data_IF_320249857714
#
_entry.id   IF_320249857714
#
_cell.length_a   1.000
_cell.length_b   1.000
_cell.length_c   1.000
_cell.angle_alpha   90.00
_cell.angle_beta   90.00
_cell.angle_gamma   90.00
#
_symmetry.space_group_name_H-M   'P 1'
#
loop_
_entity.id
_entity.type
_entity.pdbx_description
1 polymer ?
#
# COMPACT_ATOMS: atom_id res chain seq x y z
N UNK A 1 6.36 -0.14 -5.81
CA UNK A 1 5.42 0.89 -6.21
C UNK A 1 4.03 1.25 -5.90
N UNK A 2 3.78 0.13 -4.53
CA UNK A 2 2.49 -0.11 -4.68
C UNK A 2 1.32 0.09 -3.92
N UNK A 3 1.54 1.27 -3.39
CA UNK A 3 0.60 1.99 -2.24
C UNK A 3 0.62 4.03 -3.23
N UNK A 4 1.18 3.78 -4.53
CA UNK A 4 1.44 5.27 -4.83
C UNK A 4 -0.03 6.25 -5.20
N UNK A 5 -1.02 5.49 -5.03
CA UNK A 5 -1.85 6.28 -5.53
C UNK A 5 -3.79 6.39 -4.46
N UNK A 6 -3.53 6.05 -3.21
CA UNK A 6 -4.25 5.81 -2.24
C UNK A 6 -3.73 7.36 -1.37
N UNK A 7 -2.78 7.95 -1.21
CA UNK A 7 -2.17 9.15 -0.19
C UNK A 7 -2.53 10.34 -1.16
N UNK A 8 -2.53 10.56 -2.60
CA UNK A 8 -2.31 11.50 -3.76
C UNK A 8 -3.71 11.61 -4.18
N UNK A 9 -4.85 11.65 -3.00
CA UNK A 9 -5.85 12.71 -3.61
C UNK A 9 -6.75 13.95 -2.24
N UNK A 10 -5.53 14.58 -2.13
CA UNK A 10 -5.84 15.59 -1.83
C UNK A 10 -5.26 16.96 -2.62
N UNK A 11 -5.93 16.88 -3.52
CA UNK A 11 -6.39 18.29 -4.21
C UNK A 11 -6.33 19.44 -3.10
N UNK A 12 -5.43 20.60 -2.46
CA UNK A 12 -5.44 21.66 -1.88
C UNK A 12 -6.45 21.32 -0.41
N UNK A 13 -5.79 20.66 0.44
CA UNK A 13 -6.71 21.04 1.93
C UNK A 13 -5.50 21.79 2.31
N UNK A 14 -5.96 23.17 2.63
CA UNK A 14 -5.13 24.21 3.73
C UNK A 14 -5.80 23.36 4.75
N UNK A 15 -4.43 23.81 5.96
CA UNK A 15 -4.41 23.12 6.96
C UNK A 15 -5.55 24.09 7.40
N UNK A 16 -7.06 23.50 7.92
CA UNK A 16 -7.60 24.50 8.50
C UNK A 16 -7.04 24.17 9.97
N UNK A 17 -7.21 24.90 10.51
CA UNK A 17 -7.09 24.97 12.08
C UNK A 17 -8.51 25.00 12.38
N UNK A 18 -8.44 23.62 12.83
CA UNK A 18 -10.52 23.70 13.65
C UNK A 18 -10.22 22.72 14.71
N UNK A 19 -9.70 23.52 15.84
CA UNK A 19 -9.80 23.47 17.19
C UNK A 19 -10.90 22.61 17.34
N UNK A 20 -10.02 20.83 17.80
CA UNK A 20 -11.37 19.78 18.72
C UNK A 20 -10.78 19.55 19.65
N UNK A 21 -10.90 20.08 20.32
CA UNK A 21 -10.85 19.29 21.88
C UNK A 21 -11.36 18.05 22.47
N UNK A 22 -10.81 17.02 22.26
CA UNK A 22 -11.10 15.74 23.14
C UNK A 22 -9.66 15.57 23.21
N UNK A 23 -9.61 15.16 24.59
CA UNK A 23 -8.61 14.55 25.81
C UNK A 23 -8.90 13.13 25.49
N UNK A 24 -7.88 12.74 24.72
CA UNK A 24 -6.89 11.30 24.98
C UNK A 24 -5.62 10.88 24.53
N UNK A 25 -5.30 11.00 25.97
CA UNK A 25 -3.90 10.70 26.39
C UNK A 25 -4.24 9.15 26.57
N UNK A 26 -2.66 8.41 25.58
CA UNK A 26 -2.16 7.27 25.71
C UNK A 26 -1.36 7.08 24.91
N UNK A 27 0.05 7.58 25.08
CA UNK A 27 1.30 6.72 24.79
C UNK A 27 1.58 5.91 26.11
N UNK A 28 1.53 4.63 25.76
CA UNK A 28 1.97 3.60 26.62
C UNK A 28 3.30 3.69 26.13
N UNK A 29 4.27 4.48 26.83
CA UNK A 29 5.51 4.32 26.98
C UNK A 29 6.25 3.72 28.46
N UNK A 30 6.69 2.96 29.37
CA UNK A 30 7.20 2.71 30.36
C UNK A 30 8.54 3.12 30.40
N UNK A 31 8.54 3.84 31.19
CA UNK A 31 10.47 4.22 31.17
C UNK A 31 10.73 5.45 31.82
N UNK A 32 11.44 5.01 32.69
CA UNK A 32 11.76 6.71 34.06
C UNK A 32 12.92 7.43 33.39
N UNK A 33 12.66 8.52 33.74
CA UNK A 33 13.96 9.25 34.13
C UNK A 33 13.59 10.89 33.82
N UNK A 34 13.63 11.89 35.05
CA UNK A 34 13.73 13.47 35.44
C UNK A 34 13.12 14.41 34.39
N UNK A 35 11.59 14.95 35.63
CA UNK A 35 11.33 16.29 35.91
C UNK A 35 11.52 16.89 34.75
N UNK A 36 10.99 17.70 34.16
CA UNK A 36 10.67 19.12 33.82
C UNK A 36 9.37 19.26 34.30
N UNK A 37 8.93 20.47 34.97
CA UNK A 37 7.63 20.78 35.66
C UNK A 37 6.73 21.24 34.39
N UNK A 38 5.83 20.21 34.01
CA UNK A 38 4.82 20.95 33.09
C UNK A 38 3.98 22.11 33.27
N UNK A 39 4.24 23.78 32.74
CA UNK A 39 3.37 24.59 32.29
C UNK A 39 2.54 23.85 31.62
N UNK A 40 1.27 24.96 31.70
CA UNK A 40 -0.45 24.02 31.24
C UNK A 40 0.60 24.86 29.66
N UNK A 41 -0.37 24.13 28.75
CA UNK A 41 -0.27 24.25 27.20
C UNK A 41 -0.28 25.48 26.93
N UNK A 42 0.29 26.62 26.44
CA UNK A 42 -0.29 28.04 25.91
C UNK A 42 -0.81 28.07 25.49
N UNK A 43 -2.14 28.73 25.18
CA UNK A 43 -3.33 29.01 23.89
C UNK A 43 -2.51 29.64 23.01
N UNK A 44 -2.95 29.24 21.94
CA UNK A 44 -3.01 29.98 20.83
C UNK A 44 -3.32 31.29 20.56
N UNK A 45 -4.31 31.55 21.01
CA UNK A 45 -5.66 32.72 21.21
C UNK A 45 -5.22 33.28 22.70
N UNK A 46 -5.05 34.73 23.22
CA UNK A 46 -4.58 35.56 23.95
C UNK A 46 -5.92 35.60 24.55
N UNK A 47 -6.80 35.14 25.28
CA UNK A 47 -8.21 35.61 25.41
C UNK A 47 -8.62 36.74 25.39
N UNK A 48 -7.73 37.27 26.69
CA UNK A 48 -7.95 38.82 27.24
C UNK A 48 -7.70 40.29 26.00
N UNK A 49 -7.03 39.84 25.05
CA UNK A 49 -6.76 40.58 24.03
C UNK A 49 -7.62 40.48 22.61
N UNK A 50 -8.32 39.01 22.51
CA UNK A 50 -8.62 38.52 21.51
C UNK A 50 -7.44 38.40 20.22
N UNK A 51 -6.21 38.46 20.55
CA UNK A 51 -5.30 38.28 19.53
C UNK A 51 -4.92 36.83 19.70
N UNK A 52 -4.10 36.19 18.22
CA UNK A 52 -3.39 35.25 18.37
C UNK A 52 -1.93 35.44 19.20
N UNK A 53 -1.75 34.30 19.79
CA UNK A 53 -0.49 34.07 20.65
C UNK A 53 0.88 33.93 19.69
N UNK A 54 1.06 35.38 19.68
CA UNK A 54 2.35 35.73 18.25
C UNK A 54 3.32 34.30 18.41
N UNK A 55 3.70 34.03 19.99
CA UNK A 55 4.67 33.14 20.33
C UNK A 55 4.14 31.15 19.95
N UNK A 56 2.82 31.07 19.97
CA UNK A 56 2.91 29.96 19.61
C UNK A 56 2.46 29.95 18.02
N UNK A 57 1.70 30.74 17.18
CA UNK A 57 1.67 30.86 15.83
C UNK A 57 3.01 30.85 15.34
N UNK A 58 3.97 31.52 15.91
CA UNK A 58 5.55 31.19 15.57
C UNK A 58 6.11 29.95 15.32
N UNK A 59 5.88 29.55 16.61
CA UNK A 59 6.53 28.00 16.82
C UNK A 59 5.65 27.24 15.91
N UNK A 60 4.56 27.00 15.75
CA UNK A 60 3.89 26.29 14.82
C UNK A 60 3.99 26.54 13.40
N UNK A 61 4.62 27.65 12.95
CA UNK A 61 5.02 28.17 11.45
C UNK A 61 6.14 27.55 11.29
N UNK A 62 7.06 27.51 12.36
CA UNK A 62 8.34 26.76 12.31
C UNK A 62 8.25 25.18 12.11
N UNK A 63 7.29 24.97 13.02
CA UNK A 63 6.98 23.46 12.84
C UNK A 63 6.59 23.21 11.55
N UNK A 64 5.79 23.87 11.01
CA UNK A 64 5.37 23.57 10.01
C UNK A 64 6.11 23.50 8.38
N UNK A 65 6.79 24.62 8.65
CA UNK A 65 7.95 24.41 7.89
C UNK A 65 8.80 23.25 8.05
N UNK A 66 9.32 23.01 8.54
CA UNK A 66 10.08 21.76 8.94
C UNK A 66 9.42 20.30 8.65
N UNK A 67 8.32 20.26 8.81
CA UNK A 67 6.89 19.22 7.81
C UNK A 67 7.32 19.34 6.43
N UNK A 68 6.96 20.32 5.74
CA UNK A 68 7.09 20.75 4.18
C UNK A 68 8.13 20.43 3.82
N UNK A 69 9.58 20.81 4.19
CA UNK A 69 11.02 20.48 4.63
C UNK A 69 11.06 18.60 4.18
N UNK A 70 10.69 18.19 5.32
CA UNK A 70 10.78 16.71 5.87
C UNK A 70 9.94 15.75 4.55
N UNK A 71 8.73 16.47 4.22
CA UNK A 71 7.77 15.98 2.93
C UNK A 71 8.80 15.74 1.54
N UNK A 72 8.95 17.21 1.09
CA UNK A 72 9.92 17.29 0.09
C UNK A 72 10.67 16.61 -0.16
N UNK A 73 11.43 16.52 0.69
CA UNK A 73 12.74 15.32 1.01
C UNK A 73 12.29 14.02 0.74
N UNK A 74 11.24 13.35 1.49
CA UNK A 74 10.64 11.69 1.14
C UNK A 74 9.72 11.46 -0.29
N UNK A 75 9.66 12.89 -0.75
CA UNK A 75 8.91 12.83 -1.94
C UNK A 75 10.21 12.76 -2.94
N UNK A 76 10.86 13.87 -2.94
CA UNK A 76 12.63 13.61 -3.64
C UNK A 76 13.28 12.18 -3.69
N UNK A 77 12.76 11.56 -2.63
CA UNK A 77 13.96 9.85 -2.31
C UNK A 77 12.78 8.86 -2.48
N UNK A 78 11.65 8.86 -2.65
CA UNK A 78 10.83 7.81 -3.28
C UNK A 78 10.91 7.98 -4.67
N UNK A 79 11.13 9.30 -5.28
CA UNK A 79 11.11 9.30 -6.89
C UNK A 79 12.74 8.42 -7.27
N UNK A 80 13.58 9.08 -6.83
CA UNK A 80 15.14 8.55 -6.89
C UNK A 80 15.09 6.83 -6.39
N UNK A 81 13.97 6.19 -5.44
CA UNK A 81 13.95 4.95 -5.08
C UNK A 81 15.24 4.72 -3.98
N UNK A 82 15.17 5.64 -3.25
CA UNK A 82 16.38 6.30 -2.11
C UNK A 82 16.01 5.78 -0.49
N UNK A 83 15.45 4.43 -0.47
CA UNK A 83 14.74 3.65 0.39
C UNK A 83 15.13 4.01 2.00
N UNK A 84 16.90 3.63 1.70
CA UNK A 84 17.73 3.93 3.22
C UNK A 84 17.20 5.49 3.75
N UNK A 85 17.41 6.68 2.46
CA UNK A 85 17.05 7.81 3.13
C UNK A 85 15.36 8.41 3.72
N UNK A 86 14.31 7.68 2.85
CA UNK A 86 13.39 7.24 3.22
C UNK A 86 13.30 6.99 5.05
N UNK A 87 14.36 5.68 4.94
CA UNK A 87 14.11 5.14 6.62
C UNK A 87 14.49 6.88 7.31
N UNK A 88 15.84 7.31 7.09
CA UNK A 88 16.51 8.46 7.87
C UNK A 88 15.52 9.63 8.26
N UNK A 89 14.39 9.79 6.73
CA UNK A 89 13.70 11.05 6.90
C UNK A 89 12.27 10.95 8.17
N UNK A 90 12.17 9.33 8.31
CA UNK A 90 11.32 8.59 8.85
C UNK A 90 11.57 9.12 10.41
N UNK A 91 12.74 8.54 10.73
CA UNK A 91 13.27 8.56 12.07
C UNK A 91 13.65 10.51 12.78
N UNK A 92 13.60 10.75 11.72
CA UNK A 92 13.50 12.61 11.83
C UNK A 92 12.01 13.10 11.82
N UNK A 93 11.32 12.39 11.30
CA UNK A 93 10.08 12.95 11.63
C UNK A 93 9.24 12.26 13.14
N UNK A 94 9.64 11.04 13.28
CA UNK A 94 9.72 10.41 14.60
C UNK A 94 9.93 11.32 15.87
N UNK A 95 11.09 12.29 15.55
CA UNK A 95 12.24 12.36 16.43
C UNK A 95 11.12 14.07 16.59
N UNK A 96 10.37 14.74 15.77
CA UNK A 96 9.93 15.79 15.65
C UNK A 96 9.03 15.46 16.13
N UNK A 97 7.99 14.64 16.33
CA UNK A 97 6.79 14.21 16.82
C UNK A 97 6.89 14.32 18.30
N UNK A 98 8.05 13.89 18.73
CA UNK A 98 8.43 13.63 20.58
C UNK A 98 8.90 14.88 20.90
N UNK A 99 9.70 15.67 19.91
CA UNK A 99 9.72 17.11 20.31
C UNK A 99 8.82 18.55 20.58
N UNK A 100 7.12 18.38 19.63
CA UNK A 100 6.51 19.04 19.41
C UNK A 100 5.57 18.21 20.52
N UNK A 101 5.31 17.11 20.79
CA UNK A 101 4.74 16.78 21.66
C UNK A 101 3.22 16.39 21.28
N UNK A 102 2.67 15.66 21.73
CA UNK A 102 0.61 14.69 21.01
C UNK A 102 -0.22 16.17 20.57
N UNK A 103 -0.21 17.14 21.28
CA UNK A 103 -0.93 18.35 21.42
C UNK A 103 -0.96 18.97 19.91
N UNK A 104 0.10 18.91 19.23
CA UNK A 104 0.99 19.63 17.98
C UNK A 104 0.86 18.87 16.78
N UNK A 105 0.80 17.75 16.73
CA UNK A 105 0.75 16.77 15.56
C UNK A 105 -0.10 15.71 15.88
N UNK A 106 -0.90 15.36 14.49
CA UNK A 106 -1.79 14.66 14.55
C UNK A 106 -1.31 12.99 14.83
N UNK A 107 -2.23 12.22 15.55
CA UNK A 107 -1.73 10.48 15.75
C UNK A 107 -1.71 10.11 14.03
N UNK A 108 -2.47 10.71 13.09
CA UNK A 108 -2.24 10.13 11.89
C UNK A 108 -0.82 10.78 11.08
N UNK A 109 -0.36 11.70 11.73
CA UNK A 109 1.13 11.94 11.58
C UNK A 109 2.56 10.76 11.83
N UNK A 110 2.46 9.97 12.79
CA UNK A 110 2.86 8.98 13.45
C UNK A 110 2.67 7.45 12.30
N UNK A 111 1.32 7.14 12.55
CA UNK A 111 0.98 6.26 11.30
C UNK A 111 1.58 6.69 10.41
N UNK A 112 1.43 7.50 9.50
CA UNK A 112 2.06 8.31 7.88
C UNK A 112 2.98 8.21 7.96
N UNK A 113 4.17 7.96 8.88
CA UNK A 113 5.71 7.70 9.18
C UNK A 113 5.64 6.12 9.44
N UNK A 114 5.39 5.46 9.54
CA UNK A 114 5.09 4.73 10.31
C UNK A 114 5.16 3.29 9.00
N UNK A 115 3.95 4.17 8.31
CA UNK A 115 3.68 3.50 7.10
C UNK A 115 4.69 3.59 5.91
N UNK A 116 5.43 4.98 6.01
CA UNK A 116 6.24 5.13 4.98
C UNK A 116 7.47 4.07 4.91
N UNK A 117 7.88 3.77 6.47
CA UNK A 117 9.15 3.13 6.97
C UNK A 117 9.08 2.10 6.47
N UNK A 118 7.47 0.90 6.65
CA UNK A 118 7.23 0.04 6.30
C UNK A 118 7.44 -0.39 5.07
N UNK A 119 6.89 0.58 4.19
CA UNK A 119 6.50 0.78 2.37
C UNK A 119 7.91 0.32 2.14
N UNK A 120 9.36 1.07 2.92
CA UNK A 120 10.78 1.53 2.46
C UNK A 120 11.50 0.53 2.76
N UNK A 121 11.09 -0.25 3.92
CA UNK A 121 11.57 -1.83 4.76
C UNK A 121 10.97 -2.79 3.33
N UNK A 122 9.77 -2.68 2.89
CA UNK A 122 9.45 -3.86 1.96
C UNK A 122 10.31 -3.79 0.71
N UNK A 123 10.34 -2.38 0.05
CA UNK A 123 10.97 -2.32 -1.09
C UNK A 123 12.38 -3.11 -0.93
N UNK A 124 13.21 -2.71 0.34
CA UNK A 124 14.35 -3.31 0.57
C UNK A 124 14.83 -4.72 0.87
N UNK A 125 13.46 -4.83 0.26
CA UNK A 125 13.19 -6.75 0.89
C UNK A 125 13.65 -7.44 2.97
N UNK A 126 13.43 -6.30 3.32
CA UNK A 126 13.10 -6.60 5.02
C UNK A 126 11.91 -6.54 5.53
N UNK A 127 11.42 -8.03 5.18
CA UNK A 127 9.86 -7.90 5.05
C UNK A 127 9.74 -8.19 6.78
N UNK A 128 10.65 -8.81 7.64
CA UNK A 128 10.45 -8.43 9.30
C UNK A 128 9.78 -7.41 9.63
N UNK A 129 10.73 -6.32 9.06
CA UNK A 129 11.06 -4.91 9.70
C UNK A 129 10.01 -4.20 9.01
N UNK A 130 9.33 -4.46 7.86
CA UNK A 130 8.22 -3.48 7.35
C UNK A 130 6.87 -3.84 7.95
N UNK A 131 7.04 -5.38 8.56
CA UNK A 131 5.81 -5.60 9.22
C UNK A 131 5.99 -5.33 10.40
N UNK A 132 6.77 -5.18 11.36
CA UNK A 132 6.88 -4.90 12.31
C UNK A 132 6.33 -3.34 12.48
N UNK A 133 7.26 -2.19 11.58
CA UNK A 133 6.65 -1.20 11.52
C UNK A 133 4.88 -0.90 10.96
N UNK A 134 3.88 -1.63 10.18
CA UNK A 134 2.85 -1.60 9.64
C UNK A 134 2.28 -1.86 10.88
N UNK A 135 2.41 -2.90 11.66
CA UNK A 135 1.84 -3.23 13.04
C UNK A 135 1.87 -2.65 13.78
N UNK A 136 2.62 -1.72 13.99
CA UNK A 136 2.72 -0.58 15.12
C UNK A 136 2.03 0.28 13.85
N UNK A 137 2.16 0.73 12.84
CA UNK A 137 0.75 1.99 12.34
C UNK A 137 -0.44 1.67 13.22
N UNK A 138 -0.61 0.06 12.87
CA UNK A 138 -2.05 -0.60 13.00
C UNK A 138 -2.57 -0.32 14.46
N UNK A 139 -1.96 -0.37 15.64
CA UNK A 139 -1.89 -0.23 16.95
C UNK A 139 -2.33 1.12 16.74
N UNK A 140 -1.57 1.98 16.80
CA UNK A 140 -1.85 3.39 16.79
C UNK A 140 -2.86 3.67 16.31
N UNK A 141 -3.97 3.37 14.90
CA UNK A 141 -4.75 3.34 14.39
C UNK A 141 -5.83 3.17 15.49
N UNK A 142 -5.64 1.88 16.20
CA UNK A 142 -6.43 0.79 17.16
C UNK A 142 -6.76 1.41 18.17
N UNK A 143 -5.94 2.23 18.78
CA UNK A 143 -5.80 3.22 19.73
C UNK A 143 -7.10 3.96 20.05
N UNK A 144 -7.28 4.79 18.73
CA UNK A 144 -8.40 5.60 18.71
C UNK A 144 -9.61 4.79 19.25
N UNK A 145 -10.81 5.66 19.55
CA UNK A 145 -12.26 5.01 20.08
C UNK A 145 -12.97 4.25 18.80
N UNK A 146 -13.58 3.55 19.22
CA UNK A 146 -14.16 2.49 17.95
C UNK A 146 -14.64 3.35 16.94
N UNK A 147 -15.68 4.32 17.62
CA UNK A 147 -16.88 5.13 16.94
C UNK A 147 -15.98 6.65 16.47
N UNK A 148 -14.52 6.35 16.16
CA UNK A 148 -13.63 7.39 15.77
C UNK A 148 -12.53 7.13 14.58
N UNK A 149 -12.39 5.23 14.78
CA UNK A 149 -11.49 4.96 14.00
C UNK A 149 -11.95 5.22 12.26
N UNK A 150 -10.23 5.40 11.88
CA UNK A 150 -10.69 5.50 10.02
C UNK A 150 -10.60 3.97 9.70
N UNK A 151 -11.94 3.23 8.78
CA UNK A 151 -12.15 2.32 8.69
C UNK A 151 -11.26 1.93 7.71
N UNK A 152 -11.46 3.14 6.45
CA UNK A 152 -10.52 2.65 5.67
C UNK A 152 -9.04 2.98 5.75
N UNK A 153 -8.40 3.86 6.51
CA UNK A 153 -6.98 3.81 7.07
C UNK A 153 -6.58 2.69 7.73
N UNK A 154 -7.11 1.75 8.01
CA UNK A 154 -7.13 0.66 9.07
C UNK A 154 -6.99 -0.28 7.57
N UNK A 155 -7.84 -0.38 6.73
CA UNK A 155 -7.91 -1.46 5.45
C UNK A 155 -6.68 -1.52 4.62
N UNK A 156 -6.20 -0.05 4.79
CA UNK A 156 -4.91 0.23 3.57
C UNK A 156 -3.77 -0.43 4.79
N UNK A 157 -3.64 0.08 6.10
CA UNK A 157 -2.76 -0.81 6.77
C UNK A 157 -2.87 -1.98 6.53
N UNK A 158 -4.04 -2.46 6.75
CA UNK A 158 -4.02 -4.28 6.58
C UNK A 158 -3.52 -4.93 5.17
N UNK A 159 -4.22 -3.90 4.00
CA UNK A 159 -3.17 -4.57 2.55
C UNK A 159 -2.19 -4.59 2.80
N UNK A 160 -1.67 -3.52 3.27
CA UNK A 160 0.16 -3.28 3.29
C UNK A 160 0.77 -4.97 4.21
N UNK A 161 0.44 -5.01 5.17
CA UNK A 161 0.22 -6.00 5.94
C UNK A 161 0.00 -7.47 5.21
N UNK A 162 -1.21 -7.75 4.55
CA UNK A 162 -1.15 -8.55 3.53
C UNK A 162 -0.01 -8.81 2.57
N UNK A 163 0.12 -7.62 1.80
CA UNK A 163 1.37 -7.84 0.99
C UNK A 163 2.64 -8.42 1.55
N UNK A 164 3.28 -7.61 2.88
CA UNK A 164 4.71 -8.24 3.49
C UNK A 164 4.31 -9.99 3.51
N UNK A 165 3.13 -10.29 4.55
CA UNK A 165 2.90 -11.55 4.47
C UNK A 165 2.82 -12.74 3.13
N UNK A 166 2.31 -11.92 2.20
CA UNK A 166 2.32 -12.76 0.72
C UNK A 166 3.76 -12.83 0.44
N UNK A 167 4.68 -11.68 0.11
CA UNK A 167 6.49 -11.67 -0.34
C UNK A 167 6.87 -12.36 0.75
N UNK A 168 6.57 -12.54 1.92
CA UNK A 168 7.60 -13.11 3.30
C UNK A 168 7.09 -14.60 2.74
N UNK A 169 6.24 -15.01 2.23
CA UNK A 169 5.82 -16.65 1.82
C UNK A 169 4.49 -17.25 2.99
N UNK A 170 4.68 -16.08 3.58
CA UNK A 170 3.20 -16.36 4.79
C UNK A 170 2.14 -16.10 3.97
N UNK A 171 1.31 -16.95 3.80
CA UNK A 171 0.33 -17.46 2.50
C UNK A 171 -1.28 -17.47 3.16
N UNK A 172 -1.40 -18.04 4.08
CA UNK A 172 -2.47 -18.84 5.18
C UNK A 172 -2.67 -17.13 5.82
N UNK A 173 -1.89 -16.17 6.42
CA UNK A 173 -1.47 -14.97 6.84
C UNK A 173 -1.65 -14.26 5.89
N UNK A 174 -1.62 -13.67 5.00
CA UNK A 174 -2.32 -13.24 4.00
C UNK A 174 -2.84 -13.09 3.29
N UNK A 175 -3.47 -14.64 2.91
CA UNK A 175 -5.06 -14.76 2.30
C UNK A 175 -6.52 -14.07 3.43
N UNK A 176 -5.86 -14.80 4.38
CA UNK A 176 -6.82 -14.26 5.69
C UNK A 176 -6.62 -12.59 5.54
N UNK A 177 -5.79 -12.03 5.74
CA UNK A 177 -5.77 -10.56 5.46
C UNK A 177 -6.54 -9.95 4.68
N UNK A 178 -6.27 -10.50 3.60
CA UNK A 178 -7.02 -10.01 2.30
C UNK A 178 -8.37 -10.15 2.32
N UNK A 179 -8.88 -11.47 2.48
CA UNK A 179 -10.54 -11.70 2.78
C UNK A 179 -11.31 -11.19 4.03
N UNK A 180 -10.63 -10.64 5.10
CA UNK A 180 -10.84 -10.21 5.90
C UNK A 180 -10.95 -8.52 5.72
N UNK A 181 -10.40 -7.42 5.03
CA UNK A 181 -10.29 -6.52 4.03
C UNK A 181 -11.30 -6.63 3.00
N UNK A 182 -11.89 -7.70 2.49
CA UNK A 182 -12.92 -7.47 1.13
C UNK A 182 -13.97 -7.90 1.51
N UNK A 183 -14.23 -8.85 2.87
CA UNK A 183 -15.50 -9.07 3.68
C UNK A 183 -15.86 -7.51 3.95
N UNK A 184 -14.76 -6.80 4.49
CA UNK A 184 -15.39 -5.65 5.18
C UNK A 184 -15.66 -4.76 4.12
N UNK A 185 -15.14 -4.69 2.61
CA UNK A 185 -15.53 -3.73 2.06
C UNK A 185 -17.34 -4.52 0.84
N UNK A 186 -17.40 -5.60 0.94
CA UNK A 186 -18.32 -5.96 0.47
C UNK A 186 -19.54 -6.10 1.61
N UNK A 187 -19.29 -6.19 2.89
CA UNK A 187 -20.83 -6.03 3.77
C UNK A 187 -20.67 -4.46 4.43
N UNK A 188 -19.67 -4.54 5.35
CA UNK A 188 -19.38 -2.88 6.23
C UNK A 188 -19.75 -2.10 5.40
N UNK A 189 -18.66 -1.60 4.21
CA UNK A 189 -18.47 -0.39 3.81
C UNK A 189 -19.48 0.39 3.40
N UNK A 190 -20.65 -0.05 2.99
CA UNK A 190 -22.03 0.56 3.05
C UNK A 190 -23.06 1.07 4.15
N UNK A 191 -22.16 0.87 4.83
CA UNK A 191 -22.62 1.67 6.05
C UNK A 191 -21.18 2.85 7.09
N UNK A 192 -20.70 3.01 6.15
CA UNK A 192 -19.51 4.10 6.43
C UNK A 192 -19.69 4.88 5.85
N UNK A 193 -19.02 5.96 6.12
CA UNK A 193 -19.28 7.45 5.86
C UNK A 193 -18.90 7.73 3.60
N UNK A 194 -19.28 8.42 3.48
CA UNK A 194 -19.22 8.32 2.06
C UNK A 194 -17.74 8.50 1.41
N UNK A 195 -16.89 8.99 2.33
CA UNK A 195 -15.06 8.94 2.20
C UNK A 195 -14.61 7.55 2.26
N UNK A 196 -14.90 6.80 3.23
CA UNK A 196 -14.78 5.43 3.33
C UNK A 196 -14.63 4.79 2.52
N UNK A 197 -16.50 4.42 1.98
CA UNK A 197 -17.26 4.00 0.92
C UNK A 197 -16.35 3.85 -0.46
N UNK A 198 -16.29 5.46 -0.78
CA UNK A 198 -14.85 5.64 -1.74
C UNK A 198 -13.79 4.76 -2.31
N UNK A 199 -13.10 5.13 -0.43
CA UNK A 199 -11.61 4.39 -0.31
C UNK A 199 -12.18 2.91 -0.58
N UNK A 200 -13.28 2.27 -0.12
CA UNK A 200 -13.22 1.16 -0.05
C UNK A 200 -13.24 0.15 -1.51
N UNK A 201 -14.03 0.68 -2.42
CA UNK A 201 -14.05 0.89 -3.58
C UNK A 201 -12.99 1.29 -4.48
N UNK A 202 -12.11 1.66 -4.20
CA UNK A 202 -10.68 1.86 -4.66
C UNK A 202 -9.72 0.75 -4.19
N UNK A 203 -10.02 0.48 -3.13
CA UNK A 203 -9.17 -0.71 -2.14
C UNK A 203 -8.98 -1.89 -2.79
N UNK A 204 -10.58 -2.28 -3.23
CA UNK A 204 -10.92 -3.64 -3.79
C UNK A 204 -10.17 -3.96 -4.57
N UNK A 205 -9.92 -3.65 -5.63
CA UNK A 205 -8.87 -4.16 -7.06
C UNK A 205 -7.40 -4.69 -6.28
N UNK A 206 -6.92 -4.12 -5.26
CA UNK A 206 -6.00 -4.53 -4.85
C UNK A 206 -6.01 -5.54 -3.98
N UNK A 207 -6.87 -5.98 -3.05
CA UNK A 207 -7.25 -6.79 -2.35
C UNK A 207 -7.85 -8.27 -3.04
N UNK A 208 -8.48 -8.06 -3.81
CA UNK A 208 -8.78 -9.19 -5.02
C UNK A 208 -7.40 -9.66 -5.76
N UNK A 209 -6.46 -8.77 -6.15
CA UNK A 209 -5.23 -9.02 -6.74
C UNK A 209 -4.15 -9.94 -5.76
N UNK A 210 -4.67 -9.60 -4.51
CA UNK A 210 -3.83 -9.64 -2.97
C UNK A 210 -3.93 -11.47 -2.87
N UNK A 211 -5.28 -11.37 -3.00
CA UNK A 211 -6.05 -12.83 -2.78
C UNK A 211 -5.80 -13.88 -4.09
N UNK A 212 -5.62 -13.18 -5.10
CA UNK A 212 -5.58 -14.04 -6.75
C UNK A 212 -4.37 -14.31 -6.21
N UNK A 213 -3.23 -13.83 -5.90
CA UNK A 213 -1.39 -14.26 -5.53
C UNK A 213 -1.14 -15.08 -4.82
N UNK A 214 -2.05 -15.13 -3.94
CA UNK A 214 -2.07 -16.10 -2.93
C UNK A 214 -2.29 -17.49 -3.80
N UNK A 215 -3.54 -17.87 -4.15
CA UNK A 215 -3.71 -18.70 -4.54
C UNK A 215 -2.41 -19.21 -6.06
N UNK A 216 -2.34 -18.25 -6.59
CA UNK A 216 -1.24 -18.34 -7.38
C UNK A 216 0.27 -19.12 -7.00
N UNK A 217 0.82 -18.50 -5.83
CA UNK A 217 1.97 -18.98 -5.01
C UNK A 217 1.72 -20.41 -4.21
N UNK A 218 -0.04 -20.43 -3.52
CA UNK A 218 -0.25 -22.05 -3.33
C UNK A 218 -0.50 -22.97 -4.75
N UNK A 219 -0.65 -22.46 -5.80
CA UNK A 219 -0.67 -23.26 -6.99
C UNK A 219 0.65 -23.77 -7.51
N UNK A 220 1.90 -22.74 -7.30
CA UNK A 220 3.35 -23.08 -7.57
C UNK A 220 3.78 -23.90 -6.62
N UNK A 221 3.42 -23.71 -5.15
CA UNK A 221 4.01 -24.72 -4.00
C UNK A 221 3.28 -26.16 -4.62
N UNK A 222 2.17 -25.89 -4.62
CA UNK A 222 1.30 -27.86 -5.12
C UNK A 222 2.61 -28.36 -6.29
N UNK A 223 2.73 -27.39 -7.38
CA UNK A 223 3.62 -28.35 -8.88
C UNK A 223 4.72 -28.52 -8.06
N UNK A 224 5.42 -27.37 -7.26
CA UNK A 224 6.40 -27.82 -7.07
C UNK A 224 7.47 -29.02 -5.82
N UNK A 225 5.82 -29.82 -5.62
CA UNK A 225 5.26 -30.93 -4.42
C UNK A 225 5.21 -32.05 -5.17
N UNK A 226 4.91 -31.65 -6.67
CA UNK A 226 4.49 -33.00 -7.30
C UNK A 226 2.80 -33.51 -7.63
N UNK A 227 2.01 -32.11 -6.97
CA UNK A 227 0.62 -31.91 -7.32
C UNK A 227 0.45 -31.08 -8.83
N UNK A 228 -0.87 -30.90 -9.37
CA UNK A 228 -1.58 -30.49 -10.32
C UNK A 228 -1.33 -28.88 -10.54
N UNK A 229 -1.56 -28.36 -9.55
CA UNK A 229 -1.95 -27.03 -8.81
C UNK A 229 -3.14 -26.33 -9.66
N UNK A 230 -3.75 -27.14 -10.66
CA UNK A 230 -4.36 -26.21 -11.85
C UNK A 230 -5.76 -25.81 -11.08
N UNK A 231 -6.10 -26.44 -10.08
CA UNK A 231 -7.53 -26.02 -9.58
C UNK A 231 -7.47 -24.25 -8.77
N UNK A 232 -5.92 -24.46 -8.79
CA UNK A 232 -5.48 -23.29 -7.64
C UNK A 232 -4.96 -22.30 -8.66
N UNK A 233 -4.60 -22.68 -9.61
CA UNK A 233 -4.52 -21.67 -11.14
C UNK A 233 -5.41 -21.03 -11.59
N UNK A 234 -6.62 -21.61 -11.55
CA UNK A 234 -7.68 -21.50 -12.34
C UNK A 234 -8.70 -20.30 -11.48
N UNK A 235 -8.50 -20.71 -9.99
CA UNK A 235 -9.38 -19.43 -8.90
C UNK A 235 -8.30 -18.55 -8.75
N UNK A 236 -7.20 -18.36 -9.12
CA UNK A 236 -6.34 -17.13 -9.20
C UNK A 236 -6.30 -16.43 -10.36
N UNK A 237 -6.57 -17.10 -11.54
CA UNK A 237 -7.17 -16.85 -12.93
C UNK A 237 -8.55 -15.85 -12.50
N UNK A 238 -9.47 -16.43 -12.31
CA UNK A 238 -10.55 -15.67 -12.24
C UNK A 238 -10.41 -13.97 -11.23
N UNK A 239 -9.88 -14.35 -9.96
CA UNK A 239 -9.75 -12.56 -9.58
C UNK A 239 -8.98 -12.00 -10.09
N UNK A 240 -7.91 -12.35 -10.81
CA UNK A 240 -6.31 -11.48 -11.83
C UNK A 240 -7.62 -11.06 -12.52
N UNK A 241 -8.21 -11.83 -13.85
CA UNK A 241 -9.15 -11.45 -14.42
C UNK A 241 -10.12 -10.35 -14.38
N UNK A 242 -10.99 -10.52 -13.12
CA UNK A 242 -11.59 -9.32 -12.83
C UNK A 242 -10.83 -7.78 -11.90
N UNK A 243 -9.86 -8.24 -11.50
CA UNK A 243 -8.99 -6.57 -11.32
C UNK A 243 -8.32 -6.62 -12.30
N UNK A 244 -7.46 -6.96 -12.83
CA UNK A 244 -6.82 -6.44 -14.92
C UNK A 244 -7.68 -5.21 -15.29
N UNK A 245 -9.01 -5.68 -15.23
CA UNK A 245 -9.81 -4.80 -15.66
C UNK A 245 -9.84 -3.04 -15.29
N UNK A 246 -9.97 -3.21 -13.91
CA UNK A 246 -9.86 -2.26 -12.98
C UNK A 246 -8.38 -1.63 -13.25
N UNK A 247 -7.68 -2.31 -12.95
CA UNK A 247 -6.23 -1.70 -13.42
C UNK A 247 -5.78 -0.96 -14.22
N UNK A 248 -6.50 -1.48 -15.27
CA UNK A 248 -6.15 -0.79 -17.07
C UNK A 248 -7.41 0.65 -17.14
N UNK A 249 -8.42 0.85 -16.11
CA UNK A 249 -9.01 1.64 -16.57
C UNK A 249 -8.50 2.85 -15.23
N UNK A 250 -8.19 2.51 -14.24
CA UNK A 250 -7.26 3.33 -12.99
C UNK A 250 -5.83 3.65 -13.68
N UNK A 251 -5.12 3.08 -14.99
CA UNK A 251 -3.68 3.38 -15.76
C UNK A 251 -3.23 3.39 -14.62
N UNK A 252 -3.20 1.96 -13.55
CA UNK A 252 -2.25 1.82 -12.70
C UNK A 252 -1.08 0.66 -13.64
N UNK A 253 0.08 1.47 -13.97
CA UNK A 253 1.15 0.40 -14.64
C UNK A 253 2.01 -0.74 -14.32
N UNK A 254 2.32 -0.48 -13.35
CA UNK A 254 2.86 -1.50 -12.11
C UNK A 254 1.86 -2.65 -11.43
N UNK A 255 0.25 -2.21 -11.59
CA UNK A 255 -0.54 -3.41 -11.20
C UNK A 255 -0.91 -4.04 -12.46
N UNK A 256 -0.93 -3.74 -13.35
CA UNK A 256 -1.17 -4.46 -15.00
C UNK A 256 -0.54 -4.63 -15.44
N UNK A 257 1.58 -4.60 -15.36
CA UNK A 257 2.10 -5.44 -15.48
C UNK A 257 2.16 -6.40 -14.73
N UNK A 258 1.94 -6.57 -13.25
CA UNK A 258 2.51 -7.32 -12.30
C UNK A 258 1.22 -8.39 -12.71
N UNK A 259 -0.28 -7.60 -12.78
CA UNK A 259 -1.39 -8.71 -13.21
C UNK A 259 -1.41 -9.90 -14.68
N UNK A 260 -0.84 -9.25 -15.48
CA UNK A 260 -0.67 -9.63 -16.33
C UNK A 260 0.32 -10.78 -16.57
N UNK A 261 1.81 -10.51 -16.09
CA UNK A 261 2.67 -11.73 -15.65
C UNK A 261 2.01 -12.88 -14.90
N UNK A 262 1.40 -12.41 -13.81
CA UNK A 262 0.43 -13.54 -13.18
C UNK A 262 -1.02 -14.43 -13.86
N UNK A 263 -1.08 -13.65 -14.52
CA UNK A 263 -2.27 -14.12 -15.40
C UNK A 263 -1.44 -15.09 -16.34
N UNK A 264 -0.22 -14.50 -17.40
CA UNK A 264 0.38 -15.51 -18.09
C UNK A 264 0.66 -16.70 -17.28
N UNK A 265 1.29 -16.59 -16.02
CA UNK A 265 1.75 -17.95 -15.46
C UNK A 265 0.89 -18.68 -15.05
N UNK A 266 -0.52 -18.42 -14.59
CA UNK A 266 -1.77 -19.25 -14.09
C UNK A 266 -1.88 -20.22 -15.81
N UNK A 267 -2.29 -19.20 -17.04
CA UNK A 267 -2.24 -19.98 -18.25
C UNK A 267 -1.44 -20.84 -18.53
N UNK A 268 -0.11 -20.94 -18.45
CA UNK A 268 1.01 -21.83 -18.46
C UNK A 268 0.47 -23.17 -17.30
N UNK A 269 0.31 -22.80 -16.45
CA UNK A 269 0.23 -23.78 -15.21
C UNK A 269 -1.18 -24.71 -15.40
N UNK A 270 -2.41 -24.05 -15.97
CA UNK A 270 -3.53 -24.54 -16.62
C UNK A 270 -3.62 -25.51 -17.94
N UNK A 271 -2.41 -24.94 -18.40
CA UNK A 271 -1.67 -25.73 -19.72
C UNK A 271 -2.89 -25.37 -20.71
N UNK A 272 -3.02 -23.87 -21.14
CA UNK A 272 -3.97 -23.27 -21.73
C UNK A 272 -2.73 -22.66 -22.83
N UNK A 273 -1.91 -22.90 -23.64
CA UNK A 273 -0.77 -22.11 -24.00
C UNK A 273 -1.13 -21.19 -25.29
N UNK A 274 -2.71 -21.42 -25.70
CA UNK A 274 -3.05 -20.27 -26.69
C UNK A 274 -3.22 -18.63 -25.74
N UNK A 275 -3.76 -18.63 -24.64
CA UNK A 275 -3.79 -17.62 -23.67
C UNK A 275 -2.87 -17.36 -23.09
N UNK A 276 -1.50 -18.27 -22.85
CA UNK A 276 -1.07 -17.79 -22.41
C UNK A 276 0.09 -16.84 -23.13
N UNK A 277 0.62 -16.98 -24.64
CA UNK A 277 1.14 -16.78 -25.77
C UNK A 277 0.37 -15.27 -26.00
N UNK A 278 -1.32 -15.21 -26.33
CA UNK A 278 -1.56 -14.19 -26.31
C UNK A 278 -1.57 -13.26 -25.30
N UNK A 279 -1.20 -13.43 -23.70
CA UNK A 279 -1.67 -12.73 -22.68
C UNK A 279 0.27 -12.34 -22.45
N UNK A 280 1.39 -12.82 -22.86
CA UNK A 280 2.42 -12.16 -22.80
C UNK A 280 2.85 -11.15 -24.05
N UNK A 281 2.04 -11.16 -25.37
CA UNK A 281 1.82 -10.39 -26.27
C UNK A 281 1.10 -8.81 -25.40
N UNK A 282 0.13 -9.31 -24.72
CA UNK A 282 -0.68 -8.15 -24.25
C UNK A 282 0.21 -7.03 -22.93
N UNK A 283 1.06 -8.44 -22.43
CA UNK A 283 2.36 -7.75 -21.69
C UNK A 283 3.18 -6.91 -22.16
N UNK A 284 3.81 -7.17 -23.50
CA UNK A 284 4.87 -6.88 -24.11
C UNK A 284 3.98 -5.40 -24.75
N UNK A 285 2.90 -5.10 -25.45
CA UNK A 285 2.34 -4.33 -25.77
C UNK A 285 2.16 -3.10 -24.67
N UNK A 286 1.94 -3.39 -23.56
CA UNK A 286 1.80 -2.75 -22.48
C UNK A 286 2.79 -2.36 -21.55
N UNK A 287 4.02 -2.36 -21.86
CA UNK A 287 5.22 -2.26 -21.28
C UNK A 287 5.97 -1.06 -22.05
N UNK A 288 5.73 -1.89 -23.72
CA UNK A 288 6.03 -0.58 -24.58
C UNK A 288 4.93 0.49 -24.82
N UNK A 289 4.12 0.54 -24.17
CA UNK A 289 3.27 2.07 -24.21
C UNK A 289 3.92 3.01 -23.04
N UNK A 290 4.59 2.65 -22.36
CA UNK A 290 4.79 2.67 -21.15
C UNK A 290 6.31 3.20 -20.48
N UNK A 291 7.30 2.62 -21.96
CA UNK A 291 8.61 2.54 -21.93
C UNK A 291 9.13 1.91 -20.80
N UNK A 292 8.56 1.14 -20.37
CA UNK A 292 9.57 0.10 -19.45
C UNK A 292 9.92 -0.89 -20.13
N UNK A 293 11.21 -0.57 -20.13
CA UNK A 293 11.95 -1.82 -20.86
C UNK A 293 12.69 -2.77 -20.51
N UNK A 294 12.73 -3.05 -19.07
CA UNK A 294 12.49 -4.02 -17.82
C UNK A 294 11.42 -4.90 -18.28
N UNK A 295 9.93 -4.60 -18.27
CA UNK A 295 9.24 -5.43 -18.48
C UNK A 295 9.13 -6.00 -20.05
N UNK A 296 9.21 -5.02 -21.13
CA UNK A 296 9.81 -5.70 -22.64
C UNK A 296 10.46 -6.71 -22.55
N UNK A 297 11.23 -6.52 -21.99
CA UNK A 297 12.36 -7.86 -21.64
C UNK A 297 11.72 -8.94 -20.99
N UNK A 298 11.25 -8.98 -19.94
CA UNK A 298 10.50 -10.40 -19.39
C UNK A 298 9.52 -10.20 -20.71
N UNK A 299 8.70 -9.75 -20.82
CA UNK A 299 7.33 -10.06 -21.91
C UNK A 299 8.05 -10.96 -22.60
N UNK A 300 8.61 -10.50 -23.48
CA UNK A 300 9.41 -11.31 -24.48
C UNK A 300 10.44 -12.48 -24.26
N UNK A 301 10.94 -12.79 -23.12
CA UNK A 301 11.70 -14.07 -23.22
C UNK A 301 9.88 -15.21 -22.37
N UNK A 302 9.35 -14.69 -21.90
CA UNK A 302 8.03 -15.41 -21.81
C UNK A 302 7.04 -15.67 -23.33
N UNK A 303 7.31 -14.75 -23.75
CA UNK A 303 6.72 -15.16 -25.52
C UNK A 303 7.33 -15.70 -25.85
N UNK A 304 8.67 -16.15 -25.75
CA UNK A 304 9.66 -17.36 -26.34
C UNK A 304 9.12 -18.34 -25.85
N UNK A 305 9.21 -18.82 -24.74
CA UNK A 305 9.26 -19.71 -23.72
C UNK A 305 7.95 -20.47 -24.31
N UNK A 306 6.84 -19.95 -24.13
CA UNK A 306 5.84 -20.10 -24.25
C UNK A 306 5.36 -20.53 -25.91
N UNK A 307 5.82 -19.99 -27.15
CA UNK A 307 5.95 -20.63 -28.43
C UNK A 307 7.10 -21.66 -28.21
N UNK A 308 7.99 -22.00 -27.76
CA UNK A 308 8.73 -23.16 -28.02
C UNK A 308 7.73 -24.08 -26.96
N UNK A 309 6.97 -24.10 -26.28
CA UNK A 309 6.23 -24.94 -24.95
C UNK A 309 5.08 -25.64 -26.04
N UNK A 310 4.28 -24.58 -26.73
CA UNK A 310 3.22 -24.55 -26.99
C UNK A 310 3.16 -24.00 -28.43
N UNK A 311 3.65 -24.65 -29.45
CA UNK A 311 4.23 -24.85 -30.68
C UNK A 311 2.83 -24.71 -31.83
N UNK A 312 2.25 -23.69 -31.76
CA UNK A 312 1.20 -22.68 -32.80
C UNK A 312 1.45 -24.31 -33.79
N UNK A 313 0.50 -25.24 -34.33
CA UNK A 313 0.32 -25.73 -35.36
C UNK A 313 0.01 -24.57 -36.09
N UNK A 314 1.27 -24.14 -37.14
CA UNK A 314 0.98 -23.14 -38.40
C UNK A 314 0.30 -24.16 -39.44
N UNK A 315 -1.19 -24.01 -39.61
CA UNK A 315 -2.07 -24.29 -40.74
C UNK A 315 -1.25 -24.17 -41.89
N UNK A 316 -0.59 -25.59 -42.00
CA UNK A 316 0.23 -25.44 -43.49
C UNK A 316 -1.43 -25.44 -44.56
N UNK A 317 -1.66 -24.40 -45.15
CA UNK A 317 -2.94 -24.56 -46.49
C UNK A 317 -1.68 -24.70 -47.32
N UNK A 318 -1.72 -25.96 -47.65
CA UNK A 318 -1.30 -26.87 -49.02
C UNK A 318 -2.70 -25.98 -49.72
N UNK A 319 -2.05 -25.17 -50.53
CA UNK A 319 -2.87 -25.07 -52.14
C UNK A 319 -1.72 -25.56 -52.67
N UNK A 320 -2.55 -26.95 -53.12
CA UNK A 320 -2.54 -27.42 -54.75
C UNK A 320 -3.68 -26.73 -55.38
#
# INVERSE_FOLDING_TARGET
MFLRRLIVSQRRHVFCAGVVLSASRFCSGCGTTSSRADSPPTSAVNVESFTLNEEVVKRDMEALAKWNDLSSRMDAYREEKQYGKILSAVDEGIAMLEEMGALSAPIQCETLLLLEASQAHYNLQQYDLALERAKKAKQTLMAAPEGMRDAAKLGETNQLIGYIHLKSGKLEEANSVFTDILRWIDVDARTATPMQAVAAVNMRRFIVTGIALCWHKVAERECATGGDGREMYGKALDLLLEALNTHIDENDHEMVKMSLLSILQCFDGVGDGSQAVITAEKLVRWCSRHKDEQGIAEGNEWLTKMQEKYPQKKEEGDKV
#
